data_IF_814498255757
#
_entry.id   IF_814498255757
#
_cell.length_a   1.000
_cell.length_b   1.000
_cell.length_c   1.000
_cell.angle_alpha   90.00
_cell.angle_beta   90.00
_cell.angle_gamma   90.00
#
_symmetry.space_group_name_H-M   'P 1'
#
loop_
_entity.id
_entity.type
_entity.pdbx_description
1 polymer ?
#
# COMPACT_ATOMS: atom_id res chain seq x y z
N UNK A 1 -18.38 -19.29 4.37
CA UNK A 1 -18.15 -19.41 2.69
C UNK A 1 -17.99 -17.97 1.62
N UNK A 2 -19.69 -17.27 1.49
CA UNK A 2 -19.73 -15.78 0.82
C UNK A 2 -19.12 -14.74 1.90
N UNK A 3 -19.55 -14.40 2.88
CA UNK A 3 -19.11 -13.83 3.62
C UNK A 3 -17.61 -13.07 3.87
N UNK A 4 -16.64 -14.41 3.75
CA UNK A 4 -15.11 -14.40 3.97
C UNK A 4 -14.91 -14.32 2.84
N UNK A 5 -15.26 -14.50 1.76
CA UNK A 5 -14.43 -14.16 0.31
C UNK A 5 -14.75 -12.56 0.44
N UNK A 6 -15.69 -12.23 0.59
CA UNK A 6 -16.43 -10.09 0.22
C UNK A 6 -15.37 -9.86 1.31
N UNK A 7 -15.14 -10.43 2.56
CA UNK A 7 -14.21 -9.55 3.53
C UNK A 7 -12.81 -9.90 3.35
N UNK A 8 -12.45 -11.12 2.25
CA UNK A 8 -11.02 -10.85 1.94
C UNK A 8 -10.79 -9.93 1.08
N UNK A 9 -11.96 -10.37 -0.08
CA UNK A 9 -11.24 -9.08 -1.20
C UNK A 9 -11.51 -7.33 -0.37
N UNK A 10 -12.50 -6.86 0.52
CA UNK A 10 -11.86 -5.84 1.01
C UNK A 10 -11.06 -5.22 1.51
N UNK A 11 -10.38 -6.44 2.58
CA UNK A 11 -8.95 -6.88 3.51
C UNK A 11 -7.68 -6.96 2.65
N UNK A 12 -7.96 -7.45 1.68
CA UNK A 12 -7.49 -7.76 0.46
C UNK A 12 -6.57 -6.66 -0.37
N UNK A 13 -7.78 -5.59 -0.80
CA UNK A 13 -7.40 -4.50 -1.26
C UNK A 13 -6.57 -3.38 -0.47
N UNK A 14 -7.35 -2.93 0.69
CA UNK A 14 -6.50 -2.20 1.89
C UNK A 14 -5.19 -3.19 2.43
N UNK A 15 -4.65 -4.04 2.17
CA UNK A 15 -3.44 -4.77 2.56
C UNK A 15 -2.83 -4.71 1.41
N UNK A 16 -3.39 -4.92 0.30
CA UNK A 16 -2.38 -4.50 -0.96
C UNK A 16 -1.66 -2.81 -1.21
N UNK A 17 -3.09 -2.20 -0.89
CA UNK A 17 -2.97 -0.70 -1.00
C UNK A 17 -1.53 -0.03 -0.26
N UNK A 18 -2.22 -0.52 1.28
CA UNK A 18 -0.72 -0.18 2.06
C UNK A 18 0.63 -0.76 2.70
N UNK A 19 0.33 -2.01 1.78
CA UNK A 19 1.87 -2.83 1.39
C UNK A 19 2.53 -1.98 -0.10
N UNK A 20 1.74 -1.46 -1.21
CA UNK A 20 2.35 -1.04 -1.86
C UNK A 20 2.76 0.69 -1.82
N UNK A 21 2.29 1.23 -1.56
CA UNK A 21 2.13 2.80 -0.96
C UNK A 21 3.76 3.15 -0.67
N UNK A 22 4.66 2.45 -0.32
CA UNK A 22 5.68 2.81 0.20
C UNK A 22 7.24 3.28 -1.06
N UNK A 23 6.13 2.19 -2.08
CA UNK A 23 7.16 2.26 -3.56
C UNK A 23 6.29 2.75 -4.52
N UNK A 24 4.93 3.80 -4.15
CA UNK A 24 4.05 4.48 -5.39
C UNK A 24 5.50 5.41 -6.41
N UNK A 25 4.89 5.30 -7.19
CA UNK A 25 5.55 5.50 -8.73
C UNK A 25 7.00 5.94 -8.57
N UNK A 26 7.35 4.72 -8.25
CA UNK A 26 9.23 4.11 -8.35
C UNK A 26 9.16 2.81 -9.44
N UNK A 27 10.25 3.27 -10.23
CA UNK A 27 10.61 1.84 -11.26
C UNK A 27 11.01 0.74 -10.24
N UNK A 28 10.89 -0.14 -10.85
CA UNK A 28 11.00 -1.39 -10.07
C UNK A 28 12.72 -1.53 -9.70
N UNK A 29 13.51 -1.07 -10.48
CA UNK A 29 14.93 -1.01 -10.02
C UNK A 29 15.09 -0.27 -8.80
N UNK A 30 14.55 0.99 -8.66
CA UNK A 30 14.62 2.23 -7.58
C UNK A 30 13.83 0.96 -6.11
N UNK A 31 12.67 0.43 -6.51
CA UNK A 31 12.15 -0.50 -5.39
C UNK A 31 13.22 -1.68 -4.68
N UNK A 32 13.94 -2.25 -5.64
CA UNK A 32 14.87 -3.18 -5.52
C UNK A 32 16.00 -2.76 -4.70
N UNK A 33 16.56 -1.29 -5.17
CA UNK A 33 17.92 -1.06 -4.89
C UNK A 33 17.93 -0.33 -3.45
N UNK A 34 16.09 -0.01 -3.04
CA UNK A 34 16.21 0.98 -1.65
C UNK A 34 15.89 -0.18 -0.84
N UNK A 35 14.44 -0.96 -1.35
CA UNK A 35 13.94 -2.02 0.20
C UNK A 35 14.20 -3.38 -0.54
N UNK A 36 15.03 -3.57 -1.11
CA UNK A 36 15.35 -5.10 -1.54
C UNK A 36 14.20 -5.49 -1.80
N UNK A 37 13.40 -5.55 -0.76
CA UNK A 37 12.16 -6.91 -0.82
C UNK A 37 11.16 -6.33 0.53
N UNK A 38 9.72 -6.00 -0.42
CA UNK A 38 8.82 -5.48 0.28
C UNK A 38 7.88 -6.54 1.39
N UNK A 39 8.37 -7.15 2.43
CA UNK A 39 7.90 -8.37 3.21
C UNK A 39 7.03 -7.92 4.32
N UNK A 40 6.94 -6.82 4.75
CA UNK A 40 6.09 -6.41 5.42
C UNK A 40 5.56 -4.87 5.19
N UNK A 41 4.66 -3.91 6.22
CA UNK A 41 4.44 -2.65 6.01
C UNK A 41 5.37 -1.76 6.61
N UNK A 42 5.95 -0.69 5.61
CA UNK A 42 6.72 0.38 5.74
C UNK A 42 6.27 1.26 5.70
N UNK A 43 7.01 2.92 6.69
CA UNK A 43 6.42 3.72 5.89
C UNK A 43 6.85 4.43 4.94
N UNK A 44 5.90 5.76 4.46
CA UNK A 44 6.94 6.22 3.17
C UNK A 44 7.82 6.73 3.05
N UNK A 45 8.79 6.23 2.17
CA UNK A 45 9.91 7.15 2.71
C UNK A 45 9.86 8.55 1.74
N UNK A 46 10.86 9.72 2.83
CA UNK A 46 10.71 10.96 2.91
C UNK A 46 11.12 11.51 1.31
N UNK A 47 11.95 10.72 0.56
CA UNK A 47 12.08 11.27 -0.91
C UNK A 47 11.43 10.12 -1.81
N UNK A 48 10.26 10.07 -1.32
CA UNK A 48 8.99 9.61 -2.06
C UNK A 48 8.19 11.22 -2.04
N UNK A 49 7.79 11.71 -2.96
CA UNK A 49 6.95 12.55 -3.06
C UNK A 49 5.50 12.16 -2.55
N UNK A 50 5.32 11.03 -3.17
CA UNK A 50 3.89 10.26 -3.14
C UNK A 50 3.69 9.39 -2.03
N UNK A 51 4.60 9.17 -1.37
CA UNK A 51 4.37 8.15 -0.69
C UNK A 51 5.02 8.83 1.24
N UNK A 52 5.26 9.88 0.85
CA UNK A 52 5.99 10.69 1.91
C UNK A 52 5.35 11.21 3.07
N UNK A 53 3.94 11.38 3.21
CA UNK A 53 3.19 11.47 4.03
C UNK A 53 2.20 10.53 4.83
N UNK A 54 2.57 9.19 4.39
CA UNK A 54 2.17 8.32 5.09
C UNK A 54 2.83 7.64 6.03
N UNK A 55 2.54 7.03 7.12
CA UNK A 55 2.68 5.91 8.12
C UNK A 55 2.51 4.36 7.75
N UNK A 56 3.45 3.88 8.72
CA UNK A 56 3.26 2.03 8.28
C UNK A 56 1.85 1.83 7.95
N UNK A 57 1.62 1.01 7.54
CA UNK A 57 -0.21 -0.05 7.32
C UNK A 57 -1.58 1.26 7.09
N UNK A 58 -0.83 2.46 6.52
CA UNK A 58 -1.83 3.84 6.68
C UNK A 58 -2.58 3.05 4.94
N UNK A 59 -3.62 2.84 5.02
CA UNK A 59 -4.29 3.13 3.52
C UNK A 59 -4.09 4.48 2.61
N UNK A 60 -4.23 4.65 1.48
CA UNK A 60 -3.70 5.66 0.57
C UNK A 60 -5.31 6.09 -0.18
N UNK A 61 -5.98 6.81 -1.18
CA UNK A 61 -7.33 7.50 -1.56
C UNK A 61 -7.56 6.00 -1.92
N UNK A 62 -7.14 4.89 -2.41
CA UNK A 62 -7.58 3.82 -3.12
C UNK A 62 -9.12 3.17 -1.76
N UNK A 63 -8.07 2.96 -0.84
CA UNK A 63 -9.10 2.85 -0.20
C UNK A 63 -10.18 3.47 0.51
N UNK A 64 -9.70 4.80 0.65
CA UNK A 64 -10.52 6.01 1.08
C UNK A 64 -12.04 6.18 -0.26
N UNK A 65 -11.53 6.03 -1.08
CA UNK A 65 -12.43 6.19 -2.43
C UNK A 65 -13.15 5.11 -2.47
N UNK A 66 -13.16 3.74 -2.33
CA UNK A 66 -13.55 2.32 -2.21
C UNK A 66 -14.57 2.64 -0.76
N UNK A 67 -14.15 3.04 0.47
CA UNK A 67 -15.55 3.21 1.17
C UNK A 67 -16.45 4.40 1.27
N UNK A 68 -16.32 5.14 0.15
CA UNK A 68 -16.98 6.10 -0.40
C UNK A 68 -17.89 5.94 -1.38
N UNK A 69 -17.84 4.77 -2.31
CA UNK A 69 -18.45 4.33 -3.48
C UNK A 69 -19.91 4.10 -2.96
#
# INVERSE_FOLDING_TARGET
>A
MKAERILGALYGQALGDAMGMPSELWPRTRVKAHFGWIDRFLPGPKENNAACYFNRAECTDDTGMALCL
#
